data_IF_234912189759
#
_entry.id   IF_234912189759
#
_cell.length_a   1.000
_cell.length_b   1.000
_cell.length_c   1.000
_cell.angle_alpha   90.00
_cell.angle_beta   90.00
_cell.angle_gamma   90.00
#
_symmetry.space_group_name_H-M   'P 1'
#
loop_
_entity.id
_entity.type
_entity.pdbx_description
1 polymer ?
#
# COMPACT_ATOMS: atom_id res chain seq x y z
N UNK A 1 79.89 -14.00 31.33
CA UNK A 1 79.01 -14.08 30.12
C UNK A 1 78.20 -14.78 30.51
N UNK A 2 76.67 -13.99 30.80
CA UNK A 2 75.08 -14.23 30.69
C UNK A 2 74.50 -14.27 31.93
N UNK A 3 74.04 -12.90 32.03
CA UNK A 3 73.03 -12.48 33.03
C UNK A 3 71.93 -13.07 32.42
N UNK A 4 70.93 -13.72 32.75
CA UNK A 4 69.59 -13.82 32.65
C UNK A 4 68.68 -12.94 33.43
N UNK A 5 68.07 -12.08 32.06
CA UNK A 5 67.18 -11.40 32.78
C UNK A 5 65.33 -11.98 32.39
N UNK A 6 64.64 -12.09 33.01
CA UNK A 6 63.29 -12.86 33.11
C UNK A 6 62.35 -11.43 32.48
N UNK A 7 62.17 -11.23 31.44
CA UNK A 7 60.81 -10.90 30.66
C UNK A 7 59.48 -11.13 31.23
N UNK A 8 58.84 -10.51 32.26
CA UNK A 8 57.40 -10.99 32.11
C UNK A 8 56.70 -10.17 31.50
N UNK A 9 56.11 -10.80 30.74
CA UNK A 9 54.65 -10.59 29.49
C UNK A 9 53.39 -10.44 30.53
N UNK A 10 53.02 -9.03 31.09
CA UNK A 10 51.80 -8.70 31.48
C UNK A 10 50.66 -8.80 30.31
N UNK A 11 49.54 -9.71 30.33
CA UNK A 11 48.56 -10.02 29.32
C UNK A 11 47.71 -9.14 30.27
N UNK A 12 47.28 -7.89 30.05
CA UNK A 12 46.22 -7.01 30.52
C UNK A 12 45.31 -7.54 30.38
N UNK A 13 44.48 -8.58 30.44
CA UNK A 13 42.80 -8.43 30.70
C UNK A 13 41.96 -7.13 30.74
N UNK A 14 41.75 -6.54 29.50
CA UNK A 14 40.93 -5.25 29.37
C UNK A 14 39.40 -6.39 29.49
N UNK A 15 39.08 -6.21 30.98
CA UNK A 15 37.87 -6.76 31.10
C UNK A 15 36.47 -5.69 30.59
N UNK A 16 36.20 -5.94 29.34
CA UNK A 16 34.82 -5.25 28.66
C UNK A 16 33.78 -5.51 29.87
N UNK A 17 33.18 -4.47 30.72
CA UNK A 17 32.08 -3.97 31.52
C UNK A 17 31.44 -4.12 30.41
N UNK A 18 29.93 -4.50 30.54
CA UNK A 18 28.86 -4.29 29.48
C UNK A 18 27.85 -3.32 29.98
N UNK A 19 28.30 -2.06 29.17
CA UNK A 19 27.84 -0.67 29.66
C UNK A 19 26.11 -1.01 29.59
N UNK A 20 25.99 -0.68 30.70
CA UNK A 20 24.63 -0.55 31.36
C UNK A 20 24.01 0.69 30.41
N UNK A 21 23.73 1.09 29.32
CA UNK A 21 22.73 2.04 28.34
C UNK A 21 21.79 1.48 27.33
N UNK A 22 20.94 0.53 27.93
CA UNK A 22 20.34 -0.17 26.92
C UNK A 22 18.73 -0.61 27.85
N UNK A 23 18.32 0.23 29.21
CA UNK A 23 17.28 0.42 29.71
C UNK A 23 16.26 1.60 29.49
N UNK A 24 16.69 2.76 28.41
CA UNK A 24 16.15 3.86 27.48
C UNK A 24 16.16 3.88 26.28
N UNK A 25 15.92 2.87 25.40
CA UNK A 25 15.64 2.75 23.63
C UNK A 25 14.05 2.58 23.78
N UNK A 26 13.51 3.01 24.41
CA UNK A 26 11.88 2.82 23.78
C UNK A 26 11.84 4.41 23.05
N UNK A 27 11.66 3.35 21.87
CA UNK A 27 10.54 4.55 20.30
C UNK A 27 11.74 5.59 19.91
N UNK A 28 12.68 4.96 19.78
CA UNK A 28 13.45 5.59 18.35
C UNK A 28 12.99 5.00 17.43
N UNK A 29 12.24 5.87 16.27
CA UNK A 29 11.32 5.73 14.89
C UNK A 29 12.91 5.43 14.23
N UNK A 30 12.79 3.98 13.84
CA UNK A 30 13.34 3.10 12.66
C UNK A 30 12.24 2.60 11.31
N UNK A 31 12.23 4.17 10.87
CA UNK A 31 11.86 3.58 9.15
C UNK A 31 12.26 2.61 8.70
N UNK A 32 12.25 1.74 9.45
CA UNK A 32 13.18 0.77 8.41
C UNK A 32 12.22 0.24 6.53
N UNK A 33 12.67 0.41 5.34
CA UNK A 33 12.22 0.03 4.41
C UNK A 33 11.45 -1.70 4.44
N UNK A 34 12.08 -2.30 5.40
CA UNK A 34 11.59 -3.42 5.74
C UNK A 34 10.72 -3.59 6.65
N UNK A 35 9.72 -2.78 7.05
CA UNK A 35 8.22 -2.61 7.68
C UNK A 35 7.23 -2.60 6.81
N UNK A 36 5.99 -3.49 7.34
CA UNK A 36 5.26 -3.87 6.70
C UNK A 36 3.93 -3.12 6.76
N UNK A 37 3.39 -2.56 6.05
CA UNK A 37 2.01 -2.37 6.10
C UNK A 37 1.31 -3.28 5.36
N UNK A 38 0.20 -3.91 6.14
CA UNK A 38 -1.22 -5.19 5.67
C UNK A 38 -1.88 -4.55 5.59
N UNK A 39 -2.60 -4.96 4.43
CA UNK A 39 -3.92 -4.84 3.81
C UNK A 39 -4.75 -6.20 3.77
N UNK A 40 -5.78 -6.44 4.69
CA UNK A 40 -6.60 -7.32 4.86
C UNK A 40 -7.65 -7.25 3.74
N UNK A 41 -7.49 -8.29 3.06
CA UNK A 41 -8.05 -8.27 1.34
C UNK A 41 -9.59 -8.77 1.42
N UNK A 42 -9.82 -9.34 2.52
CA UNK A 42 -11.28 -10.01 2.92
C UNK A 42 -12.33 -9.07 2.43
N UNK A 43 -12.22 -7.65 2.99
CA UNK A 43 -13.44 -6.43 2.74
C UNK A 43 -13.13 -6.09 1.61
N UNK A 44 -12.12 -5.52 0.84
CA UNK A 44 -11.90 -5.12 -0.52
C UNK A 44 -10.95 -5.66 -1.25
N UNK A 45 -11.22 -6.66 -2.00
CA UNK A 45 -11.07 -7.87 -2.65
C UNK A 45 -10.57 -6.88 -4.37
N UNK A 46 -11.66 -6.11 -4.75
CA UNK A 46 -11.18 -5.52 -6.03
C UNK A 46 -9.96 -4.37 -6.21
N UNK A 47 -9.98 -3.88 -5.04
CA UNK A 47 -8.98 -2.97 -4.72
C UNK A 47 -7.45 -3.63 -4.39
N UNK A 48 -7.63 -5.19 -3.31
CA UNK A 48 -6.43 -5.87 -3.66
C UNK A 48 -5.90 -6.10 -4.31
N UNK A 49 -7.03 -6.34 -5.84
CA UNK A 49 -7.01 -6.74 -6.76
C UNK A 49 -5.96 -6.35 -7.43
N UNK A 50 -6.45 -4.94 -7.77
CA UNK A 50 -5.12 -3.95 -8.34
C UNK A 50 -4.30 -3.70 -8.11
N UNK A 51 -3.91 -3.85 -6.55
CA UNK A 51 -2.94 -3.50 -5.82
C UNK A 51 -1.48 -4.55 -6.09
N UNK A 52 -2.25 -5.84 -6.40
CA UNK A 52 -2.04 -7.19 -6.66
C UNK A 52 -1.06 -7.33 -8.24
N UNK A 53 -2.30 -6.81 -9.18
CA UNK A 53 -1.82 -6.81 -10.65
C UNK A 53 -0.72 -5.41 -10.62
N UNK A 54 -0.59 -4.29 -9.78
CA UNK A 54 0.23 -3.32 -10.09
C UNK A 54 1.61 -3.70 -9.62
N UNK A 55 1.30 -3.82 -8.21
CA UNK A 55 3.07 -4.74 -7.84
C UNK A 55 3.90 -5.74 -8.31
N UNK A 56 2.93 -6.84 -8.90
CA UNK A 56 3.74 -8.49 -9.65
C UNK A 56 3.28 -8.09 -10.85
N UNK A 57 2.59 -7.93 -11.59
CA UNK A 57 2.17 -8.21 -13.01
C UNK A 57 2.88 -7.42 -13.64
N UNK A 58 2.57 -5.90 -13.45
CA UNK A 58 3.65 -4.72 -14.34
C UNK A 58 4.66 -4.58 -13.43
N UNK A 59 4.58 -5.27 -12.16
CA UNK A 59 6.33 -5.34 -11.88
C UNK A 59 6.35 -3.74 -10.77
N UNK A 60 5.71 -3.10 -10.77
CA UNK A 60 5.89 -1.82 -10.11
C UNK A 60 6.50 -1.34 -8.57
N UNK A 61 6.08 -3.19 -8.05
CA UNK A 61 7.02 -3.38 -6.58
C UNK A 61 6.01 -2.67 -5.73
N UNK A 62 6.58 -3.44 -4.11
CA UNK A 62 5.77 -2.81 -3.21
C UNK A 62 6.08 -2.24 -2.35
N UNK A 63 7.79 -1.61 -2.23
CA UNK A 63 8.03 -0.97 -1.84
C UNK A 63 7.80 0.73 -1.57
N UNK A 64 7.32 1.18 -1.04
CA UNK A 64 6.18 2.48 -1.04
C UNK A 64 7.16 3.60 -0.23
N UNK A 65 7.10 5.03 -0.56
CA UNK A 65 7.40 6.13 0.15
C UNK A 65 6.04 6.85 0.01
N UNK A 66 5.56 6.89 1.48
CA UNK A 66 4.57 8.32 1.36
C UNK A 66 5.44 8.85 1.80
N UNK A 67 5.69 9.99 1.06
CA UNK A 67 6.63 11.40 0.53
C UNK A 67 5.43 12.65 1.45
N UNK A 68 4.85 12.01 1.77
CA UNK A 68 4.07 13.85 1.79
C UNK A 68 3.57 14.76 0.81
N UNK A 69 2.69 14.18 -0.48
CA UNK A 69 3.12 15.20 -1.54
C UNK A 69 1.95 16.36 -1.01
N UNK A 70 2.17 17.68 -1.59
CA UNK A 70 1.48 18.73 -1.94
C UNK A 70 -0.27 18.14 -2.66
N UNK A 71 -0.84 18.83 -2.60
CA UNK A 71 -2.33 18.51 -3.45
C UNK A 71 -1.92 18.58 -5.01
N UNK A 72 -0.95 19.62 -5.38
CA UNK A 72 -0.12 19.92 -6.73
C UNK A 72 -0.09 18.25 -7.53
N UNK A 73 0.75 17.75 -6.39
CA UNK A 73 1.80 15.95 -6.83
C UNK A 73 0.75 15.07 -6.45
N UNK A 74 -0.07 15.18 -5.77
CA UNK A 74 -1.48 14.52 -5.65
C UNK A 74 -2.06 14.16 -7.26
N UNK A 75 -2.38 15.43 -7.22
CA UNK A 75 -3.28 15.75 -8.82
C UNK A 75 -2.80 15.24 -9.40
N UNK A 76 -1.67 15.70 -9.96
CA UNK A 76 -0.55 15.13 -11.10
C UNK A 76 0.01 13.31 -11.02
N UNK A 77 -0.16 12.62 -9.93
CA UNK A 77 -0.08 11.72 -9.68
C UNK A 77 -1.28 10.72 -10.36
N UNK A 78 -2.51 11.19 -9.82
CA UNK A 78 -3.97 11.29 -10.06
C UNK A 78 -4.62 11.06 -11.60
N UNK A 79 -3.31 12.16 -12.12
CA UNK A 79 -3.71 12.39 -13.83
C UNK A 79 -2.93 11.29 -14.66
N UNK A 80 -1.63 11.00 -13.92
CA UNK A 80 -1.01 10.05 -14.38
C UNK A 80 -1.36 8.63 -14.43
N UNK A 81 -1.82 8.16 -13.22
CA UNK A 81 -3.13 7.25 -12.82
C UNK A 81 -4.28 6.98 -13.85
N UNK A 82 -5.01 8.25 -14.64
CA UNK A 82 -6.14 8.46 -15.13
C UNK A 82 -7.27 8.29 -14.12
N UNK A 83 -7.27 9.09 -12.99
CA UNK A 83 -8.17 8.31 -11.58
C UNK A 83 -8.96 10.35 -11.58
N UNK A 84 -8.77 10.95 -12.18
CA UNK A 84 -8.86 12.32 -12.45
C UNK A 84 -10.40 12.91 -12.94
N UNK A 85 -11.30 13.23 -11.89
CA UNK A 85 -12.50 13.83 -12.60
C UNK A 85 -13.15 14.36 -13.44
N UNK A 86 -12.15 15.64 -13.81
CA UNK A 86 -12.14 16.45 -14.72
C UNK A 86 -11.58 16.53 -16.37
N UNK A 87 -10.80 15.43 -16.38
CA UNK A 87 -9.99 14.93 -17.69
C UNK A 87 -10.07 13.54 -17.88
N UNK A 88 -11.70 12.72 -17.53
CA UNK A 88 -11.94 11.59 -17.99
C UNK A 88 -11.10 10.86 -17.34
N UNK A 89 -11.55 9.93 -15.85
CA UNK A 89 -11.95 9.62 -15.06
C UNK A 89 -13.04 7.87 -15.86
N UNK A 90 -12.33 6.86 -16.16
CA UNK A 90 -13.47 5.90 -17.16
C UNK A 90 -13.95 5.71 -15.92
N UNK A 91 -13.86 5.24 -14.30
CA UNK A 91 -15.19 4.76 -14.00
C UNK A 91 -16.27 5.84 -13.60
N UNK A 92 -16.09 6.65 -14.16
CA UNK A 92 -17.59 7.58 -13.64
C UNK A 92 -18.60 7.81 -14.75
N UNK A 93 -19.83 7.73 -13.77
CA UNK A 93 -20.65 7.68 -14.93
C UNK A 93 -21.14 8.65 -15.89
N UNK A 94 -20.05 10.05 -15.82
CA UNK A 94 -20.18 10.52 -16.93
C UNK A 94 -19.48 9.94 -17.91
N UNK A 95 -18.75 9.12 -17.92
CA UNK A 95 -18.13 7.94 -19.12
C UNK A 95 -18.98 6.33 -19.12
N UNK A 96 -20.13 6.88 -18.44
CA UNK A 96 -21.18 5.65 -18.97
C UNK A 96 -20.54 4.18 -18.26
N UNK A 97 -19.93 4.82 -17.00
CA UNK A 97 -19.41 3.73 -16.17
C UNK A 97 -20.63 3.07 -15.23
N UNK A 98 -20.74 2.33 -14.62
CA UNK A 98 -21.58 1.81 -13.46
C UNK A 98 -21.51 2.81 -12.52
N UNK A 99 -22.98 3.24 -11.57
CA UNK A 99 -22.75 3.93 -10.87
C UNK A 99 -21.86 3.16 -9.59
N UNK A 100 -21.87 3.64 -8.54
CA UNK A 100 -20.97 3.03 -7.11
C UNK A 100 -19.57 2.71 -7.17
N UNK A 101 -18.73 2.73 -8.31
CA UNK A 101 -17.40 2.77 -8.36
C UNK A 101 -16.64 3.99 -8.52
N UNK A 102 -15.65 3.84 -8.14
CA UNK A 102 -14.44 4.80 -8.13
C UNK A 102 -13.19 4.32 -8.77
N UNK A 103 -12.44 5.34 -9.61
CA UNK A 103 -11.28 4.99 -10.01
C UNK A 103 -10.11 4.83 -8.20
N UNK A 104 -9.43 3.14 -8.61
CA UNK A 104 -7.79 3.04 -7.77
C UNK A 104 -7.31 2.94 -8.76
N UNK A 105 -5.87 3.43 -7.60
CA UNK A 105 -5.10 3.29 -8.29
C UNK A 105 -3.60 2.76 -7.70
N UNK A 106 -2.94 2.43 -8.09
CA UNK A 106 -1.26 1.50 -8.04
C UNK A 106 -0.21 1.99 -8.16
N UNK A 107 0.81 2.69 -7.96
CA UNK A 107 0.43 2.92 -6.64
C UNK A 107 0.17 4.16 -6.31
N UNK A 108 -0.64 4.49 -4.89
CA UNK A 108 -0.79 5.42 -4.35
C UNK A 108 -0.47 6.67 -5.11
N UNK A 109 -1.34 8.08 -5.02
CA UNK A 109 -1.27 9.40 -5.14
C UNK A 109 -0.64 9.78 -4.16
N UNK A 110 -0.69 8.95 -2.95
CA UNK A 110 0.31 9.72 -1.77
C UNK A 110 1.65 9.00 -1.50
N UNK A 111 1.76 8.22 -2.24
CA UNK A 111 2.82 7.67 -2.74
C UNK A 111 4.33 7.36 -3.71
N UNK A 112 5.32 7.29 -3.70
CA UNK A 112 6.34 7.29 -4.67
C UNK A 112 7.29 5.84 -4.70
N UNK A 113 7.40 5.01 -5.66
CA UNK A 113 7.68 3.96 -5.53
C UNK A 113 9.84 4.06 -5.08
N UNK A 114 9.98 2.93 -3.95
CA UNK A 114 11.50 2.67 -3.88
C UNK A 114 11.79 1.30 -4.24
N UNK A 115 13.30 1.47 -5.38
CA UNK A 115 14.29 0.41 -5.94
C UNK A 115 14.01 -0.86 -6.04
N UNK A 116 12.91 -0.50 -7.29
CA UNK A 116 12.15 -1.11 -8.45
C UNK A 116 11.16 -1.25 -9.33
N UNK A 117 10.49 -0.11 -9.42
CA UNK A 117 9.35 0.21 -10.21
C UNK A 117 9.88 1.70 -10.97
N UNK A 118 9.32 2.00 -12.12
CA UNK A 118 9.13 2.98 -12.68
C UNK A 118 8.14 4.48 -11.33
N UNK A 119 9.33 5.32 -11.13
CA UNK A 119 7.97 6.08 -10.03
C UNK A 119 6.96 6.58 -11.09
N UNK A 120 6.61 6.63 -12.41
CA UNK A 120 5.91 7.16 -12.90
C UNK A 120 5.43 6.45 -13.72
N UNK A 121 5.14 5.00 -13.40
CA UNK A 121 4.36 3.89 -13.78
C UNK A 121 3.59 4.00 -12.72
N UNK A 122 2.09 4.00 -13.14
CA UNK A 122 1.16 3.84 -12.47
C UNK A 122 -0.23 3.60 -13.18
N UNK A 123 -1.33 2.38 -12.63
CA UNK A 123 -2.04 1.74 -13.13
C UNK A 123 -3.59 2.44 -12.47
N UNK A 124 -4.62 2.35 -12.91
CA UNK A 124 -5.92 1.88 -12.56
C UNK A 124 -7.10 0.80 -13.02
N UNK A 125 -7.91 0.89 -11.69
CA UNK A 125 -9.10 -0.58 -11.96
C UNK A 125 -10.16 0.64 -11.21
N UNK A 126 -11.51 0.04 -12.13
CA UNK A 126 -12.92 0.87 -11.46
C UNK A 126 -13.22 -0.39 -10.43
N UNK A 127 -13.16 0.17 -9.04
CA UNK A 127 -13.65 -0.79 -7.83
C UNK A 127 -14.62 -0.12 -7.29
N UNK A 128 -15.57 -1.17 -6.41
CA UNK A 128 -17.10 -0.50 -5.83
C UNK A 128 -16.12 0.64 -4.84
N UNK A 129 -17.07 1.66 -4.90
CA UNK A 129 -16.53 2.86 -3.96
C UNK A 129 -16.69 2.79 -2.86
N UNK A 130 -17.49 1.96 -1.95
CA UNK A 130 -17.15 1.57 -0.53
C UNK A 130 -15.89 1.08 -0.14
N UNK A 131 -14.95 -0.22 -1.34
CA UNK A 131 -13.87 -0.34 -1.09
C UNK A 131 -12.94 0.41 -1.12
N UNK A 132 -13.05 1.26 -2.06
CA UNK A 132 -12.01 2.08 -2.29
C UNK A 132 -11.83 3.33 -1.11
N UNK A 133 -12.49 3.68 -0.62
CA UNK A 133 -12.97 4.46 0.69
C UNK A 133 -12.52 3.80 2.08
N UNK A 134 -12.27 2.39 1.99
CA UNK A 134 -12.12 1.69 3.34
C UNK A 134 -10.33 1.64 2.89
N UNK A 135 -10.15 1.40 1.77
CA UNK A 135 -8.29 1.72 1.63
C UNK A 135 -7.87 3.06 1.81
N UNK A 136 -8.83 4.17 1.52
CA UNK A 136 -7.98 5.26 1.95
C UNK A 136 -8.41 5.44 3.50
N UNK A 137 -9.42 4.95 4.26
CA UNK A 137 -9.08 5.12 5.31
C UNK A 137 -8.15 4.26 6.39
N UNK A 138 -7.73 3.34 5.52
CA UNK A 138 -6.43 2.10 6.06
C UNK A 138 -5.50 3.43 6.13
N UNK A 139 -4.95 3.54 4.66
CA UNK A 139 -3.36 4.51 4.48
C UNK A 139 -3.39 5.77 5.47
N UNK A 140 -4.94 6.48 5.35
CA UNK A 140 -5.05 7.82 6.07
C UNK A 140 -4.47 7.22 7.81
N UNK A 141 -5.15 6.36 8.06
CA UNK A 141 -5.06 5.87 9.67
C UNK A 141 -3.09 5.35 9.70
N UNK A 142 -2.84 5.01 9.28
CA UNK A 142 -1.10 4.48 8.87
C UNK A 142 -0.52 5.71 8.71
N UNK A 143 -0.67 6.87 8.19
CA UNK A 143 -0.12 7.58 7.85
C UNK A 143 0.06 8.98 9.09
N UNK A 144 -1.30 8.77 9.97
CA UNK A 144 -1.59 9.58 11.04
C UNK A 144 -0.70 9.25 12.08
N UNK A 145 -1.06 7.80 12.27
CA UNK A 145 -0.26 7.03 13.52
C UNK A 145 0.79 7.18 13.85
N UNK A 146 1.48 6.29 14.90
CA UNK A 146 2.50 6.36 15.26
C UNK A 146 3.66 5.38 14.05
N UNK A 147 3.22 5.01 13.14
CA UNK A 147 4.19 4.13 12.20
C UNK A 147 5.19 5.30 11.44
N UNK A 148 4.13 6.78 10.98
CA UNK A 148 4.32 7.56 10.21
C UNK A 148 4.86 9.11 10.99
N UNK A 149 3.75 8.98 11.72
CA UNK A 149 3.76 10.28 12.76
C UNK A 149 3.29 11.44 12.03
N UNK A 150 2.31 11.30 10.51
CA UNK A 150 2.28 12.35 10.22
C UNK A 150 3.71 13.01 8.88
N UNK A 151 4.86 12.77 8.68
CA UNK A 151 5.67 13.01 8.27
C UNK A 151 5.97 11.85 7.47
N UNK A 152 7.23 11.81 6.05
CA UNK A 152 7.20 11.08 5.35
C UNK A 152 7.93 9.67 6.06
N UNK A 153 7.48 8.56 5.36
CA UNK A 153 7.90 7.17 5.69
C UNK A 153 7.85 6.34 4.92
N UNK A 154 8.99 5.03 5.55
CA UNK A 154 8.88 4.36 4.06
C UNK A 154 8.71 2.93 4.30
N UNK A 155 7.49 1.91 4.08
CA UNK A 155 7.13 0.68 4.16
C UNK A 155 6.94 -0.37 2.93
N UNK A 156 7.05 -1.15 3.16
CA UNK A 156 6.56 -2.59 2.07
C UNK A 156 5.32 -2.86 2.71
N UNK A 157 4.30 -2.67 1.66
CA UNK A 157 2.92 -2.96 0.90
C UNK A 157 2.68 -4.52 1.25
N UNK A 158 1.82 -5.23 1.63
CA UNK A 158 1.45 -6.49 1.75
C UNK A 158 0.18 -6.81 2.02
N UNK A 159 -0.45 -8.00 1.22
CA UNK A 159 -1.12 -8.16 0.97
C UNK A 159 -1.98 -9.46 1.60
N UNK A 160 -2.41 -9.16 2.72
CA UNK A 160 -3.02 -10.80 3.05
C UNK A 160 -4.49 -11.08 3.17
N UNK A 161 -4.63 -12.23 3.39
CA UNK A 161 -5.62 -13.28 3.50
C UNK A 161 -5.95 -13.16 1.90
N UNK A 162 -4.96 -13.10 1.00
CA UNK A 162 -5.15 -12.65 -0.34
C UNK A 162 -5.23 -13.81 -1.34
N UNK A 163 -5.19 -15.15 -0.56
CA UNK A 163 -5.22 -16.40 -1.12
C UNK A 163 -6.85 -16.64 -2.38
N UNK A 164 -7.56 -15.78 -1.83
CA UNK A 164 -8.91 -16.02 -3.02
C UNK A 164 -8.54 -14.96 -3.65
N UNK A 165 -7.60 -14.09 -4.17
CA UNK A 165 -7.45 -12.89 -5.67
C UNK A 165 -6.86 -13.72 -5.54
N UNK A 166 -7.18 -14.61 -7.10
CA UNK A 166 -6.01 -14.84 -8.75
C UNK A 166 -5.02 -13.69 -8.98
N UNK A 167 -5.31 -12.62 -9.06
CA UNK A 167 -3.93 -11.53 -9.24
C UNK A 167 -2.74 -12.04 -8.16
N UNK A 168 -2.90 -11.71 -6.80
CA UNK A 168 -2.40 -12.25 -6.01
C UNK A 168 -1.58 -13.22 -5.99
N UNK A 169 -1.89 -14.38 -6.78
CA UNK A 169 -0.72 -15.48 -7.08
C UNK A 169 -0.03 -15.44 -8.13
N UNK A 170 0.12 -14.12 -8.83
CA UNK A 170 1.62 -13.61 -9.24
C UNK A 170 2.62 -13.28 -8.17
N UNK A 171 2.19 -12.60 -7.19
CA UNK A 171 3.83 -12.99 -6.24
C UNK A 171 4.29 -14.30 -6.11
N UNK A 172 3.71 -15.51 -6.22
CA UNK A 172 3.96 -16.63 -5.83
C UNK A 172 4.30 -17.13 -6.97
N UNK A 173 5.05 -16.17 -7.93
CA UNK A 173 5.89 -16.46 -9.42
C UNK A 173 4.76 -17.50 -10.78
N UNK A 174 3.01 -17.34 -10.09
CA UNK A 174 2.18 -17.54 -11.25
C UNK A 174 1.85 -16.62 -11.93
N UNK A 175 2.94 -16.41 -12.86
CA UNK A 175 2.74 -15.23 -14.18
C UNK A 175 1.39 -15.53 -14.89
N UNK A 176 1.00 -16.51 -15.33
CA UNK A 176 -0.01 -16.57 -15.70
C UNK A 176 -1.26 -16.33 -15.92
N UNK A 177 -1.61 -15.96 -14.67
CA UNK A 177 -3.02 -15.07 -13.85
C UNK A 177 -3.03 -13.24 -14.59
N UNK A 178 -1.76 -13.05 -15.35
CA UNK A 178 -1.19 -11.75 -15.38
C UNK A 178 -1.71 -11.64 -16.77
N UNK A 179 -2.04 -12.73 -17.38
CA UNK A 179 -2.87 -12.50 -18.81
C UNK A 179 -4.60 -12.28 -18.75
N UNK A 180 -5.25 -12.84 -17.84
CA UNK A 180 -6.88 -12.23 -17.16
C UNK A 180 -6.38 -10.88 -17.13
N UNK A 181 -6.22 -9.90 -18.11
CA UNK A 181 -6.35 -8.45 -17.68
C UNK A 181 -7.85 -8.00 -17.96
N UNK A 182 -8.60 -7.64 -16.69
CA UNK A 182 -9.87 -7.40 -16.77
C UNK A 182 -10.41 -6.18 -16.69
N UNK A 183 -10.17 -5.06 -16.19
CA UNK A 183 -10.53 -3.84 -15.69
C UNK A 183 -9.46 -3.21 -15.60
N UNK A 184 -8.19 -3.51 -15.24
CA UNK A 184 -6.59 -3.07 -15.21
C UNK A 184 -6.68 -2.06 -16.33
N UNK A 185 -6.44 -0.98 -16.44
CA UNK A 185 -5.38 -0.25 -17.32
C UNK A 185 -3.71 0.80 -16.88
N UNK A 186 -3.38 1.01 -17.53
CA UNK A 186 -2.23 1.51 -18.01
C UNK A 186 -2.54 2.16 -17.84
N UNK A 187 -2.12 3.80 -16.72
CA UNK A 187 -2.71 5.32 -16.86
C UNK A 187 -2.19 5.97 -18.00
N UNK A 188 -2.84 7.23 -18.26
CA UNK A 188 -1.86 7.91 -19.48
C UNK A 188 -0.54 8.31 -19.32
N UNK A 189 0.01 8.21 -17.86
CA UNK A 189 1.31 8.95 -17.78
C UNK A 189 2.24 7.15 -17.15
N UNK A 190 1.88 6.31 -17.78
CA UNK A 190 2.29 5.18 -18.08
C UNK A 190 4.02 5.42 -18.76
N UNK A 191 5.23 5.10 -18.00
CA UNK A 191 6.65 5.53 -18.59
C UNK A 191 6.77 6.53 -18.47
N UNK A 192 5.78 7.97 -18.21
CA UNK A 192 6.27 9.19 -18.21
C UNK A 192 6.21 9.98 -16.90
N UNK A 193 7.62 10.90 -16.79
CA UNK A 193 6.39 11.66 -15.35
C UNK A 193 5.19 12.47 -15.02
N UNK A 194 4.75 12.26 -13.76
CA UNK A 194 3.26 13.37 -13.64
C UNK A 194 3.71 14.65 -14.11
N UNK A 195 3.39 14.96 -15.26
CA UNK A 195 3.01 16.42 -15.70
C UNK A 195 2.52 17.03 -14.74
N UNK A 196 1.91 18.33 -15.08
CA UNK A 196 1.24 19.61 -14.88
C UNK A 196 0.83 19.38 -16.25
N UNK A 197 0.21 18.88 -16.78
CA UNK A 197 -0.40 18.78 -18.47
C UNK A 197 -2.00 19.58 -18.71
N UNK A 198 -1.80 21.03 -17.24
CA UNK A 198 -2.28 22.48 -17.63
C UNK A 198 -2.00 23.15 -18.81
N UNK A 199 -2.36 22.42 -19.93
CA UNK A 199 -2.44 23.61 -21.61
C UNK A 199 -3.88 24.54 -21.21
N UNK A 200 -4.61 24.50 -20.60
CA UNK A 200 -5.41 25.30 -20.16
C UNK A 200 -5.27 25.79 -18.94
N UNK A 201 -5.40 27.29 -18.64
CA UNK A 201 -5.26 27.89 -17.75
C UNK A 201 -7.29 28.15 -17.39
N UNK A 202 -8.44 27.30 -17.58
CA UNK A 202 -9.04 27.35 -17.19
C UNK A 202 -10.02 26.50 -16.48
N UNK A 203 -8.87 25.19 -15.91
CA UNK A 203 -9.62 23.61 -15.50
C UNK A 203 -10.37 23.45 -15.97
N UNK A 204 -9.95 23.10 -17.03
CA UNK A 204 -10.63 22.21 -17.71
C UNK A 204 -9.36 21.59 -18.81
N UNK A 205 -8.94 20.09 -17.65
CA UNK A 205 -7.93 19.29 -17.84
C UNK A 205 -8.94 18.36 -19.39
N UNK A 206 -8.48 18.45 -20.55
CA UNK A 206 -8.86 17.47 -21.52
C UNK A 206 -7.98 16.94 -22.34
N UNK A 207 -7.20 16.00 -21.17
CA UNK A 207 -6.31 15.06 -21.19
C UNK A 207 -6.42 13.56 -21.98
N UNK A 208 -7.66 13.91 -23.09
CA UNK A 208 -7.97 12.76 -23.79
C UNK A 208 -8.44 11.62 -23.26
N UNK A 209 -8.48 11.39 -21.77
CA UNK A 209 -8.92 10.39 -21.13
C UNK A 209 -8.04 9.25 -20.93
N UNK A 210 -8.11 7.77 -20.48
CA UNK A 210 -7.75 6.75 -20.54
C UNK A 210 -8.26 5.99 -21.58
N UNK A 211 -7.72 5.34 -22.43
CA UNK A 211 -8.61 4.40 -23.84
C UNK A 211 -9.32 3.33 -23.23
N UNK A 212 -10.34 3.45 -23.60
CA UNK A 212 -11.79 2.13 -22.75
C UNK A 212 -10.93 1.27 -23.00
N UNK A 213 -11.37 0.44 -22.05
CA UNK A 213 -10.92 -0.79 -21.96
C UNK A 213 -11.55 -1.86 -23.47
N UNK A 214 -11.07 -2.72 -24.02
CA UNK A 214 -11.45 -3.66 -25.22
C UNK A 214 -12.56 -4.00 -24.92
N UNK A 215 -14.05 -3.90 -25.74
CA UNK A 215 -15.05 -3.41 -25.44
C UNK A 215 -16.17 -4.91 -25.20
N UNK A 216 -16.98 -4.38 -23.70
CA UNK A 216 -17.70 -5.28 -23.48
C UNK A 216 -16.81 -6.35 -22.29
N UNK A 217 -15.70 -5.95 -21.02
CA UNK A 217 -15.42 -7.20 -20.69
C UNK A 217 -16.32 -6.65 -19.45
N UNK A 218 -17.73 -7.53 -19.01
CA UNK A 218 -18.86 -7.45 -17.70
C UNK A 218 -17.30 -7.45 -16.78
N UNK A 219 -17.30 -6.86 -15.35
CA UNK A 219 -16.25 -7.24 -14.29
C UNK A 219 -16.16 -8.19 -13.65
N UNK A 220 -15.71 -9.29 -14.15
CA UNK A 220 -15.38 -10.49 -13.59
C UNK A 220 -15.23 -10.71 -12.17
N UNK A 221 -15.95 -10.99 -11.67
CA UNK A 221 -15.83 -11.35 -10.08
C UNK A 221 -14.53 -11.72 -9.72
N UNK A 222 -14.03 -11.35 -8.80
CA UNK A 222 -12.59 -12.09 -8.52
C UNK A 222 -12.65 -13.77 -8.56
N UNK A 223 -11.88 -14.16 -9.06
CA UNK A 223 -11.86 -16.16 -9.19
C UNK A 223 -10.95 -16.10 -7.67
N UNK A 224 -11.55 -17.31 -7.14
CA UNK A 224 -10.92 -17.77 -5.54
C UNK A 224 -10.02 -18.76 -6.66
N UNK A 225 -8.65 -18.74 -5.76
CA UNK A 225 -7.57 -20.15 -5.92
C UNK A 225 -8.00 -20.63 -4.51
N UNK A 226 -6.71 -21.74 -4.28
CA UNK A 226 -6.73 -22.46 -3.00
C UNK A 226 -5.28 -22.54 -2.24
N UNK A 227 -4.26 -21.10 -2.95
CA UNK A 227 -3.17 -21.22 -2.24
C UNK A 227 -3.11 -20.75 -1.05
N UNK A 228 -2.25 -21.91 -0.30
CA UNK A 228 -1.75 -21.32 0.92
C UNK A 228 -0.40 -20.63 1.06
N UNK A 229 -0.45 -20.20 2.13
CA UNK A 229 0.17 -18.83 2.05
C UNK A 229 1.10 -18.97 3.37
N UNK A 230 2.10 -18.81 4.18
CA UNK A 230 2.70 -18.85 4.89
C UNK A 230 1.78 -17.55 5.87
N UNK A 231 1.60 -18.26 7.31
CA UNK A 231 0.80 -17.76 8.01
C UNK A 231 1.95 -17.32 9.14
N UNK A 232 1.62 -15.90 9.95
CA UNK A 232 2.15 -15.36 11.47
C UNK A 232 1.13 -14.72 12.25
N UNK A 233 1.87 -15.16 13.60
CA UNK A 233 1.79 -14.54 14.39
C UNK A 233 2.72 -13.39 14.81
N UNK A 234 1.47 -12.19 15.03
CA UNK A 234 2.13 -11.04 15.70
C UNK A 234 1.79 -11.02 17.19
N UNK A 235 2.75 -10.18 17.71
CA UNK A 235 2.96 -9.46 19.05
C UNK A 235 1.46 -9.58 20.08
N UNK A 236 0.39 -9.04 19.36
CA UNK A 236 -0.78 -8.61 19.73
C UNK A 236 -1.85 -10.36 19.71
N UNK A 237 -1.03 -11.23 19.05
CA UNK A 237 -2.12 -12.39 18.44
C UNK A 237 -2.84 -12.28 17.50
N UNK A 238 -2.13 -11.70 16.69
CA UNK A 238 -3.12 -11.63 15.32
C UNK A 238 -2.66 -13.15 14.78
N UNK A 239 -3.41 -13.45 13.90
CA UNK A 239 -3.29 -14.63 12.73
C UNK A 239 -2.79 -13.90 11.53
N UNK A 240 -1.70 -13.52 10.90
CA UNK A 240 -1.63 -12.62 9.48
C UNK A 240 -0.89 -13.66 8.37
N UNK A 241 -1.93 -13.73 7.18
CA UNK A 241 -1.21 -14.76 5.79
C UNK A 241 -0.09 -13.52 5.23
N UNK A 242 0.76 -13.85 5.31
CA UNK A 242 1.85 -12.63 4.50
C UNK A 242 2.60 -13.42 3.13
N UNK A 243 1.75 -13.47 2.28
CA UNK A 243 2.60 -13.97 1.06
C UNK A 243 4.05 -13.30 0.61
N UNK A 244 4.57 -14.32 -0.35
CA UNK A 244 6.22 -14.07 -0.35
C UNK A 244 7.14 -14.07 1.19
N UNK A 245 6.62 -14.80 2.41
CA UNK A 245 6.92 -14.47 4.04
C UNK A 245 6.92 -13.32 4.62
N UNK A 246 7.65 -13.42 5.83
CA UNK A 246 7.93 -12.35 6.52
C UNK A 246 9.19 -12.44 8.09
N UNK A 247 10.13 -11.96 7.98
CA UNK A 247 10.80 -12.22 8.96
C UNK A 247 10.47 -12.24 10.44
N UNK A 248 10.42 -12.89 11.45
CA UNK A 248 10.52 -13.02 13.07
C UNK A 248 11.59 -11.66 13.24
N UNK A 249 11.03 -11.11 14.30
CA UNK A 249 10.81 -9.44 14.93
C UNK A 249 11.28 -8.50 13.94
N UNK A 250 10.57 -9.04 12.25
CA UNK A 250 10.29 -7.81 11.31
C UNK A 250 8.88 -7.07 11.95
N UNK A 251 8.84 -5.91 11.85
CA UNK A 251 7.79 -4.99 12.28
C UNK A 251 6.77 -5.00 11.22
N UNK A 252 5.19 -5.05 11.87
CA UNK A 252 3.96 -5.55 10.73
C UNK A 252 3.02 -4.57 10.77
N UNK A 253 2.49 -3.48 10.82
CA UNK A 253 1.01 -2.39 10.72
C UNK A 253 0.12 -3.36 10.27
N UNK A 254 -0.96 -3.27 10.92
CA UNK A 254 -2.17 -3.30 10.77
C UNK A 254 -3.26 -2.95 11.15
N UNK A 255 -3.92 -2.43 9.95
CA UNK A 255 -4.98 -0.93 10.18
C UNK A 255 -6.61 -1.65 10.28
N UNK A 256 -7.05 -2.37 11.20
CA UNK A 256 -8.40 -3.05 11.11
C UNK A 256 -9.90 -2.09 11.80
N UNK A 257 -10.98 -2.49 11.43
CA UNK A 257 -12.12 -1.87 12.08
C UNK A 257 -12.31 -2.66 13.46
N UNK A 258 -12.83 -1.59 14.25
CA UNK A 258 -13.52 -2.11 15.54
C UNK A 258 -14.24 -2.60 15.42
N UNK A 259 -15.40 -2.20 14.97
CA UNK A 259 -16.73 -3.21 14.09
C UNK A 259 -16.94 -2.92 12.56
N UNK A 260 -16.81 -4.28 11.98
CA UNK A 260 -16.88 -4.13 10.73
C UNK A 260 -18.34 -3.90 10.21
N UNK A 261 -19.34 -4.09 10.80
CA UNK A 261 -20.91 -3.88 9.78
C UNK A 261 -20.62 -2.33 10.20
N UNK A 262 -20.44 -1.53 10.97
CA UNK A 262 -20.05 0.30 11.19
C UNK A 262 -19.02 0.55 9.90
N UNK A 263 -18.15 -0.12 9.71
CA UNK A 263 -16.89 0.15 8.87
C UNK A 263 -17.51 -0.31 7.56
N UNK A 264 -18.23 -1.12 7.09
CA UNK A 264 -19.17 -0.99 6.12
C UNK A 264 -20.31 -0.45 5.70
N UNK A 265 -21.06 0.27 6.91
CA UNK A 265 -21.84 1.44 6.69
C UNK A 265 -21.02 2.94 6.54
N UNK A 266 -20.54 3.20 6.85
CA UNK A 266 -19.44 3.85 6.67
C UNK A 266 -19.14 3.93 5.67
N UNK A 267 -18.36 3.03 4.99
CA UNK A 267 -17.89 3.23 3.21
C UNK A 267 -19.08 3.15 2.57
N UNK A 268 -20.00 2.64 2.76
CA UNK A 268 -21.05 2.85 1.67
C UNK A 268 -22.03 4.23 1.93
N UNK A 269 -22.58 4.40 3.14
CA UNK A 269 -23.56 5.35 3.17
C UNK A 269 -22.82 6.94 2.91
N UNK A 270 -21.35 7.23 3.04
CA UNK A 270 -20.78 8.54 2.83
C UNK A 270 -21.45 8.80 1.75
N UNK A 271 -22.16 9.53 1.19
CA UNK A 271 -22.72 10.58 -0.17
C UNK A 271 -21.56 11.98 -0.56
N UNK A 272 -21.20 11.33 -0.97
CA UNK A 272 -20.07 12.13 -2.28
C UNK A 272 -20.53 13.38 -2.51
N UNK A 273 -20.55 14.67 -1.86
CA UNK A 273 -20.71 15.86 -2.30
C UNK A 273 -19.33 16.53 -3.47
N UNK A 274 -19.76 16.16 -4.68
CA UNK A 274 -18.70 16.23 -6.16
C UNK A 274 -18.02 17.66 -5.89
N UNK A 275 -17.80 18.42 -5.19
CA UNK A 275 -17.54 19.74 -5.16
C UNK A 275 -16.25 19.86 -4.13
N UNK A 276 -15.13 18.99 -3.62
CA UNK A 276 -14.46 18.94 -2.96
C UNK A 276 -13.31 18.08 -3.14
N UNK A 277 -12.22 18.39 -3.87
CA UNK A 277 -10.90 17.56 -4.24
C UNK A 277 -10.33 17.08 -3.13
N UNK A 278 -10.71 17.35 -1.99
CA UNK A 278 -9.68 16.38 -0.65
C UNK A 278 -10.33 15.21 -0.60
N UNK A 279 -10.56 14.21 -1.52
CA UNK A 279 -10.10 13.20 -1.42
C UNK A 279 -9.99 12.36 0.07
N UNK A 280 -9.19 13.37 1.05
CA UNK A 280 -8.21 12.77 2.11
C UNK A 280 -9.22 12.94 3.32
N UNK A 281 -10.67 13.31 3.22
CA UNK A 281 -11.48 13.19 4.97
C UNK A 281 -12.02 12.14 4.83
N UNK A 282 -10.98 11.04 5.75
CA UNK A 282 -11.36 9.84 6.32
C UNK A 282 -11.99 10.28 7.70
N UNK A 283 -11.96 11.18 7.80
CA UNK A 283 -11.75 11.60 9.88
C UNK A 283 -12.80 10.45 10.18
N UNK A 284 -14.28 10.86 9.30
CA UNK A 284 -15.61 9.82 9.92
C UNK A 284 -14.79 8.62 10.15
N UNK A 285 -13.91 7.70 9.74
CA UNK A 285 -13.90 6.77 9.59
C UNK A 285 -12.35 6.29 10.74
N UNK A 286 -12.07 7.10 11.01
CA UNK A 286 -10.74 6.93 11.49
C UNK A 286 -11.13 6.49 13.35
N UNK A 287 -11.93 6.97 13.72
CA UNK A 287 -12.89 6.46 14.95
C UNK A 287 -12.72 4.76 14.87
N UNK A 288 -13.17 4.21 14.29
CA UNK A 288 -13.55 3.16 13.62
C UNK A 288 -12.76 2.00 14.13
N UNK A 289 -11.13 2.85 13.17
CA UNK A 289 -10.30 2.50 13.00
C UNK A 289 -9.38 1.89 14.22
N UNK A 290 -8.44 0.61 14.22
CA UNK A 290 -7.48 0.13 15.37
C UNK A 290 -6.48 0.22 14.09
N UNK A 291 -5.01 0.46 14.84
CA UNK A 291 -3.99 0.02 14.18
C UNK A 291 -3.25 -0.02 15.21
N UNK A 292 -2.63 -1.29 14.54
CA UNK A 292 -1.74 -2.34 15.32
C UNK A 292 -0.58 -2.21 15.21
N UNK A 293 0.39 -1.70 16.15
CA UNK A 293 1.84 -1.75 15.17
C UNK A 293 2.53 -3.12 16.30
N UNK A 294 2.69 -3.98 15.58
CA UNK A 294 3.01 -5.16 15.72
C UNK A 294 4.34 -5.68 15.66
N UNK A 295 4.99 -6.27 15.90
CA UNK A 295 6.30 -7.48 15.60
C UNK A 295 5.34 -8.89 14.95
N UNK A 296 6.16 -9.45 13.99
CA UNK A 296 6.28 -11.03 13.95
C UNK A 296 6.99 -11.69 14.77
N UNK A 297 6.27 -12.64 15.69
CA UNK A 297 7.09 -13.28 16.86
C UNK A 297 6.62 -15.14 16.21
N UNK A 298 6.19 -15.52 15.47
CA UNK A 298 5.98 -16.95 14.60
C UNK A 298 5.52 -16.80 13.58
N UNK A 299 6.46 -17.87 12.82
CA UNK A 299 5.53 -18.33 11.68
C UNK A 299 4.84 -19.86 11.93
N UNK A 300 3.35 -19.51 11.93
CA UNK A 300 2.65 -20.97 11.79
C UNK A 300 1.90 -21.97 11.02
N UNK A 301 2.02 -23.25 11.03
CA UNK A 301 1.73 -24.39 9.81
C UNK A 301 0.08 -24.12 10.38
#
# INVERSE_FOLDING_TARGET
MKYLAILAALAAFVAATPSESDAGAVHLRRNNPDDLLIFTCDQMPEVCHNMCYGAYCVGIGTRLKYDKPDSTTKRNRRKAAGCIESGGNRCSVKKNYDKGYQCDEYPFASTAVIGGGDDQTRINRCVPAGENRKQGGIINSFYRKTYCGGGPCEFTAKFSNAGNIDMCDSMNGNKDVCNDKDNEVEGPGFGEPAKDGDEADDGTDDDGGNPEPEADAPSKKVKRTNTVHPRYLTSSGLEIEIPGGARIGQRAVTVLPRNATLWDEQANDYEWDGDEEDDDDFDYMIDNLDVRDDTIVAEIS
#
